data_IF_617975624811
#
_entry.id   IF_617975624811
#
_cell.length_a   1.000
_cell.length_b   1.000
_cell.length_c   1.000
_cell.angle_alpha   90.00
_cell.angle_beta   90.00
_cell.angle_gamma   90.00
#
_symmetry.space_group_name_H-M   'P 1'
#
loop_
_entity.id
_entity.type
_entity.pdbx_description
1 polymer ?
#
# COMPACT_ATOMS: atom_id res chain seq x y z
N UNK A 1 17.39 21.35 29.91
CA UNK A 1 16.56 20.61 28.28
C UNK A 1 14.81 20.73 29.15
N UNK A 2 13.83 21.54 28.70
CA UNK A 2 12.56 21.84 28.70
C UNK A 2 11.64 20.34 27.95
N UNK A 3 10.88 19.81 28.84
CA UNK A 3 10.42 18.63 28.07
C UNK A 3 8.89 19.10 27.96
N UNK A 4 8.40 18.96 26.89
CA UNK A 4 6.65 19.77 27.06
C UNK A 4 5.86 18.14 26.72
N UNK A 5 4.51 18.27 27.10
CA UNK A 5 3.70 17.32 26.33
C UNK A 5 2.57 17.84 26.34
N UNK A 6 2.43 17.17 24.50
CA UNK A 6 1.27 17.77 23.79
C UNK A 6 0.29 16.28 23.71
N UNK A 7 -1.32 16.31 24.24
CA UNK A 7 -2.38 15.26 24.23
C UNK A 7 -2.84 15.16 22.98
N UNK A 8 -3.19 16.23 22.00
CA UNK A 8 -3.94 16.22 20.80
C UNK A 8 -3.70 15.19 19.48
N UNK A 9 -2.59 14.22 19.95
CA UNK A 9 -2.70 13.00 18.99
C UNK A 9 -2.52 12.12 19.86
N UNK A 10 -2.71 11.77 21.22
CA UNK A 10 -2.64 10.60 21.57
C UNK A 10 -3.30 9.25 21.47
N UNK A 11 -4.24 9.11 20.61
CA UNK A 11 -5.00 8.10 20.41
C UNK A 11 -5.08 7.87 18.90
N UNK A 12 -4.65 9.13 18.12
CA UNK A 12 -4.35 9.40 16.93
C UNK A 12 -3.05 8.84 15.67
N UNK A 13 -1.60 8.99 16.81
CA UNK A 13 -0.69 8.90 16.13
C UNK A 13 -0.35 7.21 16.40
N UNK A 14 -0.06 6.87 15.38
CA UNK A 14 0.43 5.14 14.77
C UNK A 14 1.91 5.16 14.54
N UNK A 15 2.47 4.17 15.15
CA UNK A 15 4.17 4.32 14.22
C UNK A 15 3.82 2.55 13.21
N UNK A 16 4.19 2.89 12.12
CA UNK A 16 4.04 2.08 11.07
C UNK A 16 5.83 1.76 10.82
N UNK A 17 5.99 0.29 10.98
CA UNK A 17 7.60 -0.01 11.15
C UNK A 17 7.42 -1.28 9.83
N UNK A 18 8.75 -1.00 9.05
CA UNK A 18 9.16 -1.86 8.10
C UNK A 18 10.25 -2.96 8.14
N UNK A 19 10.52 -3.88 9.14
CA UNK A 19 11.67 -4.49 9.10
C UNK A 19 12.50 -5.23 8.37
N UNK A 20 12.11 -5.32 6.97
CA UNK A 20 13.00 -5.80 6.35
C UNK A 20 12.99 -5.11 5.29
N UNK A 21 12.92 -3.67 5.52
CA UNK A 21 13.51 -2.03 4.40
C UNK A 21 14.25 -1.71 5.19
N UNK A 22 15.28 -1.18 4.35
CA UNK A 22 16.49 -0.69 4.86
C UNK A 22 15.48 1.19 4.97
N UNK A 23 16.53 1.49 6.35
CA UNK A 23 16.58 3.05 6.09
C UNK A 23 16.50 4.32 4.86
N UNK A 24 17.45 3.71 4.21
CA UNK A 24 17.60 4.39 2.54
C UNK A 24 16.81 4.33 1.72
N UNK A 25 15.77 3.40 1.90
CA UNK A 25 14.85 3.11 0.71
C UNK A 25 13.37 3.45 1.24
N UNK A 26 13.00 5.03 1.26
CA UNK A 26 11.88 4.92 1.68
C UNK A 26 10.61 5.08 0.63
N UNK A 27 9.46 5.22 1.09
CA UNK A 27 7.75 5.12 0.43
C UNK A 27 7.56 6.47 -0.14
N UNK A 28 8.53 7.23 0.21
CA UNK A 28 8.06 8.76 -0.81
C UNK A 28 7.62 8.89 -1.80
N UNK A 29 8.73 8.27 -2.47
CA UNK A 29 7.82 8.52 -4.30
C UNK A 29 7.16 7.30 -4.55
N UNK A 30 6.58 6.42 -4.05
CA UNK A 30 5.79 5.66 -4.08
C UNK A 30 4.38 6.07 -4.63
N UNK A 31 3.47 6.14 -5.32
CA UNK A 31 2.06 5.77 -5.21
C UNK A 31 1.31 4.99 -4.61
N UNK A 32 0.36 5.77 -3.63
CA UNK A 32 -0.01 5.18 -2.43
C UNK A 32 -2.03 5.08 -3.32
N UNK A 33 -1.95 3.64 -3.43
CA UNK A 33 -3.94 3.43 -3.76
C UNK A 33 -4.82 3.44 -2.70
N UNK A 34 -4.85 3.24 -1.41
CA UNK A 34 -5.32 2.78 -0.47
C UNK A 34 -4.67 2.79 0.54
N UNK A 35 -5.72 2.84 1.74
CA UNK A 35 -5.39 2.36 3.05
C UNK A 35 -6.83 1.99 3.77
N UNK A 36 -6.60 0.80 4.56
CA UNK A 36 -7.44 0.25 5.18
C UNK A 36 -7.26 0.07 6.74
N UNK A 37 -8.20 0.65 7.62
CA UNK A 37 -7.76 0.26 8.90
C UNK A 37 -8.94 -0.63 9.64
N UNK A 38 -8.32 -1.35 10.21
CA UNK A 38 -9.79 -2.27 11.51
C UNK A 38 -9.26 -1.97 12.39
N UNK A 39 -9.81 -0.64 13.60
CA UNK A 39 -9.44 0.06 15.09
C UNK A 39 -9.21 -0.89 15.87
N UNK A 40 -10.49 -1.74 16.33
CA UNK A 40 -10.50 -2.44 17.12
C UNK A 40 -9.31 -3.79 16.87
N UNK A 41 -8.97 -4.21 15.72
CA UNK A 41 -8.45 -5.07 15.49
C UNK A 41 -6.71 -4.62 15.24
N UNK A 42 -6.10 -3.37 15.60
CA UNK A 42 -5.32 -2.69 15.27
C UNK A 42 -4.47 -3.31 13.70
N UNK A 43 -5.51 -3.61 12.84
CA UNK A 43 -5.15 -3.90 11.56
C UNK A 43 -4.80 -2.90 10.74
N UNK A 44 -4.13 -2.90 9.63
CA UNK A 44 -3.83 -1.78 8.52
C UNK A 44 -3.47 -2.46 7.56
N UNK A 45 -3.78 -2.20 6.37
CA UNK A 45 -3.76 -2.25 4.83
C UNK A 45 -3.35 -1.36 4.23
N UNK A 46 -2.24 -1.18 3.24
CA UNK A 46 -1.61 -0.42 2.84
C UNK A 46 -1.58 -0.88 1.04
N UNK A 47 -2.19 -0.26 0.13
CA UNK A 47 -1.82 -0.62 -1.01
C UNK A 47 -0.95 0.28 -2.03
N UNK A 48 -0.48 -0.11 -2.85
CA UNK A 48 0.95 0.70 -3.45
C UNK A 48 1.26 0.66 -4.76
N UNK A 49 0.99 1.36 -5.39
CA UNK A 49 1.48 1.13 -6.88
C UNK A 49 3.06 1.09 -7.28
N UNK A 50 3.45 0.02 -8.61
CA UNK A 50 4.78 -0.28 -8.56
C UNK A 50 4.67 0.37 -10.14
N UNK A 51 5.97 0.74 -10.59
CA UNK A 51 6.37 1.31 -12.05
C UNK A 51 6.36 0.02 -12.64
N UNK A 52 5.50 -0.06 -13.44
CA UNK A 52 5.75 -1.10 -14.90
C UNK A 52 6.41 -0.84 -15.96
N UNK A 53 6.90 0.32 -16.09
CA UNK A 53 7.86 0.84 -16.72
C UNK A 53 9.04 1.02 -16.61
N UNK A 54 9.01 0.71 -15.54
CA UNK A 54 10.79 0.27 -14.91
C UNK A 54 11.55 -0.76 -15.64
N UNK A 55 12.99 -0.14 -15.98
CA UNK A 55 14.08 -1.22 -16.27
C UNK A 55 13.71 -2.46 -15.33
N UNK A 56 13.56 -2.44 -14.23
CA UNK A 56 13.57 -3.32 -12.72
C UNK A 56 12.25 -3.84 -12.98
N UNK A 57 11.37 -3.85 -14.21
CA UNK A 57 10.09 -4.63 -13.91
C UNK A 57 10.50 -5.66 -15.30
N UNK A 58 9.74 -6.83 -14.99
CA UNK A 58 9.60 -7.84 -16.00
C UNK A 58 8.65 -7.70 -16.63
N UNK A 59 8.59 -7.56 -17.63
CA UNK A 59 6.48 -7.62 -18.39
C UNK A 59 6.22 -8.88 -18.73
N UNK A 60 7.05 -9.86 -18.91
CA UNK A 60 6.46 -11.12 -19.11
C UNK A 60 6.19 -12.09 -17.68
N UNK A 61 6.63 -11.79 -16.76
CA UNK A 61 6.91 -12.37 -15.42
C UNK A 61 5.33 -11.26 -14.84
N UNK A 62 5.55 -10.26 -15.14
CA UNK A 62 3.95 -9.41 -14.67
C UNK A 62 2.72 -10.02 -15.09
N UNK A 63 2.66 -10.15 -16.46
CA UNK A 63 1.82 -10.67 -17.19
C UNK A 63 1.51 -12.27 -16.50
N UNK A 64 2.13 -13.01 -16.40
CA UNK A 64 1.98 -14.35 -15.92
C UNK A 64 1.29 -14.29 -14.18
N UNK A 65 1.99 -13.54 -13.65
CA UNK A 65 0.95 -13.43 -11.97
C UNK A 65 -0.09 -12.51 -12.32
N UNK A 66 -0.32 -11.46 -13.22
CA UNK A 66 -1.74 -10.27 -13.23
C UNK A 66 -2.84 -12.19 -14.05
N UNK A 67 -2.45 -12.88 -14.64
CA UNK A 67 -3.18 -13.90 -15.42
C UNK A 67 -3.22 -15.08 -14.40
N UNK A 68 -2.66 -15.21 -13.84
CA UNK A 68 -2.55 -16.62 -12.85
C UNK A 68 -3.37 -16.07 -11.08
N UNK A 69 -3.81 -14.60 -11.18
CA UNK A 69 -4.45 -14.22 -9.71
C UNK A 69 -5.89 -14.24 -10.20
N UNK A 70 -5.83 -13.44 -11.80
CA UNK A 70 -7.14 -12.69 -12.18
C UNK A 70 -7.94 -13.60 -12.89
N UNK A 71 -7.42 -14.29 -13.68
CA UNK A 71 -7.38 -15.45 -14.72
C UNK A 71 -7.70 -15.07 -15.87
N UNK A 72 -8.49 -15.82 -17.18
CA UNK A 72 -8.83 -15.45 -18.80
C UNK A 72 -9.78 -14.65 -18.34
N UNK A 73 -10.30 -13.33 -17.63
CA UNK A 73 -11.92 -13.24 -17.21
C UNK A 73 -11.23 -11.56 -17.75
N UNK A 74 -12.20 -11.47 -18.76
CA UNK A 74 -12.10 -9.82 -19.17
C UNK A 74 -13.32 -9.14 -18.25
N UNK A 75 -12.96 -7.93 -17.52
CA UNK A 75 -13.57 -7.36 -16.52
C UNK A 75 -15.01 -7.21 -16.62
N UNK A 76 -16.06 -7.99 -16.16
CA UNK A 76 -17.51 -7.55 -16.16
C UNK A 76 -17.32 -6.89 -14.40
N UNK A 77 -16.88 -6.06 -14.24
CA UNK A 77 -16.89 -4.72 -13.34
C UNK A 77 -17.40 -3.50 -13.75
N UNK A 78 -18.37 -3.12 -14.04
CA UNK A 78 -19.70 -1.98 -14.41
C UNK A 78 -20.22 -1.97 -15.75
N UNK A 79 -21.22 -2.80 -15.74
CA UNK A 79 -22.29 -2.52 -16.83
C UNK A 79 -23.90 -2.07 -16.08
N UNK A 80 -23.52 -2.14 -14.59
CA UNK A 80 -25.17 -1.43 -13.91
C UNK A 80 -24.50 -1.22 -12.58
N UNK A 81 -24.61 0.29 -12.35
CA UNK A 81 -24.82 1.80 -11.02
C UNK A 81 -25.66 2.69 -11.83
N UNK A 82 -26.61 2.28 -11.19
CA UNK A 82 -27.98 3.60 -11.29
C UNK A 82 -27.69 4.67 -10.96
#
# INVERSE_FOLDING_TARGET
IDVYLAKSLADKLYLFQYPVRPSSMTYDDVSHLSARIKPKQQRVELEMAINAMSPNYCCSKGEQIALNVDGTAYDETNTYST
#
